data_IF_426333477434
#
_entry.id   IF_426333477434
#
_cell.length_a   1.000
_cell.length_b   1.000
_cell.length_c   1.000
_cell.angle_alpha   90.00
_cell.angle_beta   90.00
_cell.angle_gamma   90.00
#
_symmetry.space_group_name_H-M   'P 1'
#
loop_
_entity.id
_entity.type
_entity.pdbx_description
1 polymer ?
#
# COMPACT_ATOMS: atom_id res chain seq x y z
N UNK A 1 -47.93 -24.39 73.53
CA UNK A 1 -48.63 -25.55 72.96
C UNK A 1 -48.53 -24.94 71.71
N UNK A 2 -47.94 -26.23 71.04
CA UNK A 2 -48.28 -27.02 69.56
C UNK A 2 -48.38 -26.10 68.26
N UNK A 3 -48.03 -25.84 67.34
CA UNK A 3 -47.51 -27.16 66.79
C UNK A 3 -46.52 -26.76 65.42
N UNK A 4 -45.48 -27.31 65.34
CA UNK A 4 -44.65 -27.68 63.95
C UNK A 4 -45.17 -28.72 62.82
N UNK A 5 -45.59 -27.62 61.79
CA UNK A 5 -45.80 -27.85 60.71
C UNK A 5 -44.91 -27.89 59.28
N UNK A 6 -44.65 -29.15 58.87
CA UNK A 6 -43.74 -30.29 58.02
C UNK A 6 -44.60 -29.69 56.54
N UNK A 7 -43.29 -28.73 55.96
CA UNK A 7 -43.78 -28.53 54.43
C UNK A 7 -43.01 -28.99 53.60
N UNK A 8 -43.37 -30.56 53.24
CA UNK A 8 -42.61 -31.69 52.29
C UNK A 8 -43.49 -31.37 51.27
N UNK A 9 -43.09 -30.44 50.06
CA UNK A 9 -43.24 -30.13 48.36
C UNK A 9 -42.48 -30.49 47.79
N UNK A 10 -42.63 -31.59 46.71
CA UNK A 10 -41.70 -32.50 46.25
C UNK A 10 -41.53 -31.47 44.48
N UNK A 11 -39.61 -31.45 44.40
CA UNK A 11 -39.46 -30.93 43.80
C UNK A 11 -39.67 -31.77 42.30
N UNK A 12 -40.06 -31.06 41.36
CA UNK A 12 -40.72 -31.68 40.55
C UNK A 12 -39.45 -30.75 39.43
N UNK A 13 -39.04 -31.54 38.55
CA UNK A 13 -38.03 -30.99 37.25
C UNK A 13 -38.64 -30.50 36.06
N UNK A 14 -38.52 -29.40 36.20
CA UNK A 14 -39.56 -28.41 35.14
C UNK A 14 -38.59 -29.01 33.60
N UNK A 15 -39.01 -29.74 33.15
CA UNK A 15 -38.69 -29.84 31.62
C UNK A 15 -38.64 -28.61 30.31
N UNK A 16 -37.08 -27.76 30.53
CA UNK A 16 -37.10 -26.81 29.44
C UNK A 16 -36.79 -27.23 28.23
N UNK A 17 -37.61 -27.18 27.06
CA UNK A 17 -37.46 -27.47 25.58
C UNK A 17 -36.88 -25.73 25.53
N UNK A 18 -35.84 -26.05 25.08
CA UNK A 18 -34.98 -25.09 24.58
C UNK A 18 -34.91 -25.26 22.94
N UNK A 19 -36.26 -24.72 22.42
CA UNK A 19 -36.72 -24.49 21.14
C UNK A 19 -35.42 -23.04 20.50
N UNK A 20 -34.73 -23.67 19.08
CA UNK A 20 -34.09 -22.06 18.88
C UNK A 20 -35.44 -21.47 18.11
N UNK A 21 -35.43 -20.04 18.55
CA UNK A 21 -36.20 -19.02 17.60
C UNK A 21 -35.26 -18.39 16.81
N UNK A 22 -35.26 -18.94 15.58
CA UNK A 22 -34.39 -17.99 14.33
C UNK A 22 -35.03 -17.15 14.08
N UNK A 23 -34.96 -15.62 14.47
CA UNK A 23 -34.93 -14.66 14.67
C UNK A 23 -35.16 -13.60 13.29
N UNK A 24 -34.32 -13.95 12.81
CA UNK A 24 -34.25 -13.78 10.87
C UNK A 24 -32.54 -14.56 10.64
N UNK A 25 -32.57 -15.49 9.27
CA UNK A 25 -31.67 -15.97 8.56
C UNK A 25 -31.00 -14.68 7.67
N UNK A 26 -30.04 -13.92 7.87
CA UNK A 26 -29.72 -12.49 7.54
C UNK A 26 -28.41 -13.28 6.18
N UNK A 27 -27.96 -14.56 6.08
CA UNK A 27 -27.04 -15.02 5.40
C UNK A 27 -27.84 -15.59 4.36
N UNK A 28 -27.69 -15.43 2.77
CA UNK A 28 -27.93 -15.53 1.61
C UNK A 28 -27.41 -14.80 0.49
N UNK A 29 -26.48 -13.66 0.57
CA UNK A 29 -25.52 -13.28 -0.45
C UNK A 29 -24.75 -14.62 -1.16
N UNK A 30 -25.19 -14.77 -2.20
CA UNK A 30 -23.58 -15.92 -2.81
C UNK A 30 -22.38 -15.71 -2.53
N UNK A 31 -21.69 -16.26 -1.89
CA UNK A 31 -20.55 -15.99 -1.54
C UNK A 31 -19.48 -15.89 -2.86
N UNK A 32 -19.86 -17.22 -3.81
CA UNK A 32 -19.11 -17.59 -4.73
C UNK A 32 -18.22 -17.11 -5.60
N UNK A 33 -18.67 -15.52 -5.59
CA UNK A 33 -17.57 -14.22 -6.35
C UNK A 33 -16.34 -14.59 -5.68
N UNK A 34 -16.40 -14.49 -4.66
CA UNK A 34 -14.94 -14.14 -3.62
C UNK A 34 -14.07 -16.01 -3.34
N UNK A 35 -14.91 -16.63 -4.12
CA UNK A 35 -14.29 -18.19 -3.58
C UNK A 35 -13.80 -18.69 -5.27
N UNK A 36 -14.41 -17.74 -6.38
CA UNK A 36 -13.88 -18.31 -7.79
C UNK A 36 -12.53 -18.59 -8.11
N UNK A 37 -11.71 -17.26 -7.77
CA UNK A 37 -10.38 -17.29 -7.86
C UNK A 37 -9.57 -18.43 -6.77
N UNK A 38 -10.31 -19.53 -5.71
CA UNK A 38 -9.82 -20.24 -4.78
C UNK A 38 -10.30 -21.83 -5.77
N UNK A 39 -11.79 -21.96 -5.86
CA UNK A 39 -12.12 -22.94 -6.52
C UNK A 39 -11.65 -23.35 -8.16
N UNK A 40 -10.84 -22.53 -9.04
CA UNK A 40 -10.33 -23.46 -9.83
C UNK A 40 -9.93 -24.46 -9.96
N UNK A 41 -10.11 -25.26 -9.62
CA UNK A 41 -9.70 -27.03 -9.65
C UNK A 41 -9.85 -27.60 -11.11
N UNK A 42 -9.33 -28.05 -12.10
CA UNK A 42 -9.30 -28.00 -13.05
C UNK A 42 -10.38 -29.07 -13.70
N UNK A 43 -11.79 -28.75 -13.90
CA UNK A 43 -12.37 -29.92 -14.46
C UNK A 43 -13.61 -29.78 -14.25
N UNK A 44 -14.13 -28.53 -13.52
CA UNK A 44 -15.68 -28.16 -12.96
C UNK A 44 -16.32 -27.35 -13.68
N UNK A 45 -16.94 -27.35 -14.79
CA UNK A 45 -17.38 -26.15 -15.45
C UNK A 45 -19.47 -26.44 -14.95
N UNK A 46 -19.32 -25.30 -14.40
CA UNK A 46 -21.01 -24.66 -14.32
C UNK A 46 -21.44 -23.58 -15.25
N UNK A 47 -22.58 -24.32 -15.65
CA UNK A 47 -22.71 -23.79 -17.32
C UNK A 47 -24.05 -22.58 -16.56
N UNK A 48 -23.59 -21.88 -15.96
CA UNK A 48 -24.55 -20.16 -16.18
C UNK A 48 -24.27 -19.07 -16.38
N UNK A 49 -24.34 -18.95 -17.63
CA UNK A 49 -24.21 -17.49 -19.06
C UNK A 49 -24.73 -16.51 -18.53
N UNK A 50 -24.73 -16.03 -17.16
CA UNK A 50 -25.61 -14.36 -16.92
C UNK A 50 -23.78 -13.41 -17.44
N UNK A 51 -23.64 -12.91 -18.35
CA UNK A 51 -22.37 -12.06 -18.88
C UNK A 51 -22.31 -11.15 -17.63
N UNK A 52 -20.70 -11.12 -17.22
CA UNK A 52 -20.92 -9.61 -15.98
C UNK A 52 -20.64 -9.16 -16.70
N UNK A 53 -20.76 -7.68 -16.59
CA UNK A 53 -19.98 -6.63 -17.35
C UNK A 53 -18.51 -6.75 -17.15
N UNK A 54 -17.37 -6.40 -17.81
CA UNK A 54 -15.87 -6.86 -17.46
C UNK A 54 -15.56 -6.17 -16.91
N UNK A 55 -15.09 -6.82 -16.00
CA UNK A 55 -14.16 -6.61 -14.48
C UNK A 55 -13.45 -5.38 -15.22
N UNK A 56 -13.29 -3.99 -14.47
CA UNK A 56 -12.48 -3.40 -14.93
C UNK A 56 -11.15 -3.63 -14.70
N UNK A 57 -10.09 -3.60 -15.33
CA UNK A 57 -8.63 -4.47 -15.17
C UNK A 57 -8.21 -3.99 -13.69
N UNK A 58 -8.22 -4.97 -12.88
CA UNK A 58 -7.53 -4.81 -11.59
C UNK A 58 -6.29 -4.74 -11.84
N UNK A 59 -5.83 -3.58 -11.87
CA UNK A 59 -4.18 -3.09 -12.13
C UNK A 59 -3.78 -3.92 -11.06
N UNK A 60 -2.69 -4.86 -11.52
CA UNK A 60 -2.16 -5.64 -10.28
C UNK A 60 -0.60 -4.74 -10.38
N UNK A 61 -0.35 -4.79 -9.09
CA UNK A 61 1.41 -4.29 -8.93
C UNK A 61 1.27 -3.06 -8.76
N UNK A 62 2.85 -2.66 -8.75
CA UNK A 62 2.97 -1.17 -8.84
C UNK A 62 2.28 -0.28 -9.90
N UNK A 63 1.25 -0.86 -10.73
CA UNK A 63 0.62 -0.06 -11.95
C UNK A 63 -1.10 0.19 -11.00
N UNK A 64 -1.04 -0.10 -10.12
CA UNK A 64 -2.38 -0.04 -9.36
C UNK A 64 -1.94 1.28 -8.44
N UNK A 65 -0.86 1.62 -8.20
CA UNK A 65 -0.57 2.72 -7.89
C UNK A 65 -0.42 4.20 -8.23
N UNK A 66 -0.15 4.06 -9.77
CA UNK A 66 -0.44 4.97 -11.03
C UNK A 66 -1.48 5.59 -10.85
N UNK A 67 -1.98 7.44 -11.36
CA UNK A 67 -0.97 8.44 -11.48
C UNK A 67 -0.18 8.41 -10.14
N UNK A 68 1.15 9.00 -9.73
CA UNK A 68 1.14 9.16 -8.29
C UNK A 68 1.96 10.46 -8.68
N UNK A 69 1.27 11.35 -7.53
CA UNK A 69 1.34 13.10 -7.46
C UNK A 69 1.50 13.35 -6.50
N UNK A 70 2.36 14.02 -5.75
CA UNK A 70 2.83 14.54 -4.48
C UNK A 70 2.40 15.90 -4.72
N UNK A 71 1.63 16.55 -4.25
CA UNK A 71 1.74 18.29 -4.17
C UNK A 71 2.58 19.07 -3.42
N UNK A 72 3.35 18.53 -2.70
CA UNK A 72 4.22 19.37 -1.77
C UNK A 72 5.34 19.53 -2.32
N UNK A 73 5.45 18.63 -3.96
CA UNK A 73 6.55 18.56 -4.40
C UNK A 73 6.55 19.06 -5.48
N UNK A 74 7.43 19.66 -6.41
CA UNK A 74 7.76 20.39 -7.53
C UNK A 74 9.01 20.03 -7.66
N UNK A 75 9.82 19.96 -9.27
CA UNK A 75 10.68 20.34 -10.05
C UNK A 75 11.59 21.54 -9.35
N UNK A 76 12.83 21.39 -9.13
CA UNK A 76 13.67 22.83 -8.91
C UNK A 76 14.76 22.44 -8.03
N UNK A 77 15.75 23.65 -7.34
CA UNK A 77 16.74 23.33 -6.62
C UNK A 77 16.09 23.17 -5.29
N UNK A 78 17.33 22.28 -4.72
CA UNK A 78 17.32 22.39 -3.13
C UNK A 78 18.55 22.49 -2.95
N UNK A 79 18.53 23.85 -1.53
CA UNK A 79 19.72 24.16 -0.65
C UNK A 79 19.97 22.55 0.06
N UNK A 80 21.15 22.84 0.11
CA UNK A 80 21.72 22.05 1.29
C UNK A 80 21.36 22.24 2.59
N UNK A 81 21.17 21.17 3.41
CA UNK A 81 20.53 21.35 4.66
C UNK A 81 20.92 19.83 5.39
N UNK A 82 22.18 20.49 6.51
CA UNK A 82 21.73 19.44 7.57
C UNK A 82 20.75 18.74 8.52
N UNK A 83 20.73 17.46 8.22
CA UNK A 83 19.89 16.96 9.46
C UNK A 83 20.36 15.18 10.10
N UNK A 84 19.56 15.27 11.06
CA UNK A 84 19.13 13.88 12.03
C UNK A 84 18.77 12.82 11.61
N UNK A 85 19.02 11.87 10.80
CA UNK A 85 17.93 10.87 10.74
C UNK A 85 18.49 9.40 10.76
N UNK A 86 19.06 9.07 11.48
CA UNK A 86 20.00 7.91 12.25
C UNK A 86 19.08 6.78 11.70
N UNK A 87 19.79 5.55 10.66
CA UNK A 87 18.79 4.43 9.71
C UNK A 87 18.12 4.96 9.08
N UNK A 88 18.24 5.62 8.35
CA UNK A 88 17.52 5.83 6.76
C UNK A 88 18.14 5.99 5.56
N UNK A 89 19.56 5.20 5.80
CA UNK A 89 20.17 4.98 5.27
C UNK A 89 20.24 6.10 3.66
N UNK A 90 20.33 5.71 2.53
CA UNK A 90 20.46 7.00 1.54
C UNK A 90 19.52 6.52 0.54
N UNK A 91 18.25 7.70 -0.16
CA UNK A 91 17.11 7.76 -0.20
C UNK A 91 16.86 9.19 -0.92
N UNK A 92 16.19 9.22 -2.15
CA UNK A 92 16.13 10.26 -3.20
C UNK A 92 14.77 9.82 -3.70
N UNK A 93 14.43 11.23 -3.91
CA UNK A 93 13.11 11.60 -4.77
C UNK A 93 13.48 12.14 -5.91
N UNK A 94 12.73 11.82 -6.61
CA UNK A 94 12.53 12.11 -8.31
C UNK A 94 11.12 12.20 -8.95
N UNK A 95 11.34 12.87 -10.38
CA UNK A 95 9.78 12.45 -11.01
C UNK A 95 10.29 12.51 -12.07
N UNK A 96 9.22 12.24 -13.10
CA UNK A 96 9.23 12.41 -14.35
C UNK A 96 9.38 13.44 -15.03
N UNK A 97 10.21 13.96 -14.93
CA UNK A 97 10.43 15.60 -15.53
C UNK A 97 12.32 15.51 -16.20
N UNK A 98 12.67 16.51 -17.26
CA UNK A 98 13.87 16.87 -17.62
C UNK A 98 15.10 17.07 -16.43
N UNK A 99 14.62 17.59 -15.50
CA UNK A 99 15.81 18.24 -14.81
C UNK A 99 15.51 17.01 -14.05
N UNK A 100 15.29 16.16 -13.10
CA UNK A 100 15.05 14.52 -12.31
C UNK A 100 15.40 13.45 -13.59
N UNK A 101 15.85 13.53 -14.78
CA UNK A 101 16.08 12.40 -15.59
C UNK A 101 17.41 12.55 -16.21
N UNK A 102 17.92 14.01 -16.08
CA UNK A 102 19.32 14.50 -16.23
C UNK A 102 19.80 14.41 -14.53
N UNK A 103 19.51 14.60 -13.99
CA UNK A 103 20.13 14.18 -12.27
C UNK A 103 20.35 13.08 -12.21
N UNK A 104 19.52 12.25 -12.44
CA UNK A 104 19.56 10.59 -12.09
C UNK A 104 20.66 9.94 -12.65
N UNK A 105 20.71 10.61 -14.59
CA UNK A 105 21.87 9.97 -15.02
C UNK A 105 23.14 10.57 -14.97
N UNK A 106 23.34 11.83 -14.61
CA UNK A 106 24.51 12.35 -13.72
C UNK A 106 25.18 11.86 -12.59
N UNK A 107 24.08 11.32 -11.62
CA UNK A 107 24.28 10.62 -10.60
C UNK A 107 24.06 8.73 -10.18
N UNK A 108 23.82 8.11 -10.77
CA UNK A 108 23.29 6.89 -11.28
C UNK A 108 24.55 5.98 -10.64
N UNK A 109 25.72 6.43 -10.91
CA UNK A 109 26.91 5.18 -10.36
C UNK A 109 27.21 5.49 -8.70
N UNK A 110 27.04 7.27 -8.41
CA UNK A 110 27.32 7.06 -7.22
C UNK A 110 25.99 6.84 -6.13
N UNK A 111 24.84 6.86 -6.80
CA UNK A 111 23.68 5.99 -6.10
C UNK A 111 23.44 4.73 -5.69
N UNK A 112 24.19 3.64 -7.16
CA UNK A 112 24.72 2.63 -6.74
C UNK A 112 25.43 2.28 -6.11
N UNK A 113 26.58 2.67 -5.65
CA UNK A 113 27.65 2.80 -4.82
C UNK A 113 27.09 3.03 -3.34
N UNK A 114 25.94 4.08 -2.98
CA UNK A 114 25.44 3.88 -1.92
C UNK A 114 24.14 3.58 -1.52
N UNK A 115 23.83 2.60 -2.34
CA UNK A 115 22.88 1.71 -2.24
C UNK A 115 21.16 2.21 -2.21
N UNK A 116 21.59 3.60 -2.92
CA UNK A 116 20.66 4.29 -2.26
C UNK A 116 18.99 4.07 -2.88
N UNK A 117 17.87 3.89 -2.00
CA UNK A 117 16.54 3.94 -2.45
C UNK A 117 16.17 5.12 -3.27
N UNK A 118 15.37 4.88 -4.51
CA UNK A 118 14.47 6.26 -5.21
C UNK A 118 13.44 5.76 -5.14
N UNK A 119 12.46 6.74 -4.83
CA UNK A 119 11.04 7.22 -4.94
C UNK A 119 11.05 8.29 -6.20
N UNK A 120 9.66 7.41 -6.88
CA UNK A 120 9.31 8.21 -7.58
C UNK A 120 8.02 9.01 -7.68
N UNK A 121 7.97 10.42 -7.26
CA UNK A 121 6.99 11.32 -6.62
C UNK A 121 6.11 11.82 -7.38
N UNK A 122 6.06 12.17 -8.26
CA UNK A 122 5.51 12.80 -9.66
C UNK A 122 5.69 11.85 -11.12
N UNK A 123 4.61 10.72 -11.34
CA UNK A 123 4.52 10.04 -12.21
C UNK A 123 3.46 10.04 -13.17
N UNK A 124 2.85 9.70 -14.16
CA UNK A 124 1.90 9.65 -14.87
C UNK A 124 1.69 8.01 -15.04
N UNK A 125 2.47 7.50 -15.69
CA UNK A 125 2.15 5.63 -16.22
C UNK A 125 3.50 4.74 -15.93
N UNK A 126 2.99 3.84 -16.01
CA UNK A 126 4.34 2.57 -16.55
C UNK A 126 5.34 2.69 -17.17
N UNK A 127 4.89 3.17 -18.72
CA UNK A 127 6.24 3.37 -19.48
C UNK A 127 7.17 4.35 -19.16
N UNK A 128 6.70 5.47 -18.64
CA UNK A 128 7.61 6.23 -17.63
C UNK A 128 8.13 6.42 -16.48
N UNK A 129 7.58 5.39 -15.44
CA UNK A 129 8.60 4.33 -14.55
C UNK A 129 9.96 3.23 -15.11
N UNK A 130 9.45 2.84 -16.16
CA UNK A 130 10.39 1.84 -16.41
C UNK A 130 11.35 2.86 -17.60
N UNK A 131 11.43 3.51 -18.04
CA UNK A 131 12.25 4.24 -18.82
C UNK A 131 12.96 4.85 -17.61
N UNK A 132 12.66 5.60 -16.70
CA UNK A 132 13.44 6.06 -15.13
C UNK A 132 14.38 4.84 -14.94
N UNK A 133 13.79 3.52 -14.79
CA UNK A 133 14.60 2.18 -14.51
C UNK A 133 16.23 1.97 -15.25
N UNK A 134 15.83 2.54 -16.64
CA UNK A 134 16.34 1.96 -18.31
C UNK A 134 17.74 3.64 -17.61
N UNK A 135 17.18 4.44 -17.34
CA UNK A 135 18.42 5.41 -16.94
C UNK A 135 19.28 5.00 -15.85
N UNK A 136 19.26 4.09 -14.89
CA UNK A 136 19.62 3.62 -13.50
C UNK A 136 19.30 2.19 -13.34
N UNK A 137 19.84 1.34 -14.02
CA UNK A 137 19.69 -0.10 -14.08
C UNK A 137 20.17 -0.52 -12.54
N UNK A 138 21.36 0.13 -11.93
CA UNK A 138 21.54 -0.57 -10.38
C UNK A 138 21.14 0.50 -9.22
N UNK A 139 20.15 1.01 -9.33
CA UNK A 139 19.17 1.78 -8.62
C UNK A 139 18.27 1.26 -8.14
N UNK A 140 17.21 1.07 -7.36
CA UNK A 140 16.24 0.69 -7.13
C UNK A 140 14.87 2.02 -6.77
N UNK A 141 14.44 1.77 -7.88
CA UNK A 141 13.25 2.92 -8.16
C UNK A 141 12.17 2.35 -8.03
N UNK A 142 11.03 3.27 -7.24
CA UNK A 142 9.44 2.67 -7.16
C UNK A 142 8.78 3.82 -7.04
N UNK A 143 7.49 3.77 -7.73
CA UNK A 143 6.73 5.16 -7.57
C UNK A 143 5.70 4.65 -6.26
N UNK A 144 5.86 5.91 -5.44
CA UNK A 144 5.55 6.29 -4.74
C UNK A 144 5.28 7.96 -3.79
N UNK A 145 4.55 7.74 -3.33
CA UNK A 145 3.50 9.24 -2.50
C UNK A 145 5.01 9.88 -1.37
N UNK A 146 5.61 10.90 -2.16
CA UNK A 146 6.48 11.49 -1.22
C UNK A 146 5.95 12.40 -0.20
N UNK A 147 4.45 12.69 0.50
CA UNK A 147 3.73 13.71 0.83
C UNK A 147 4.28 13.71 2.26
N UNK A 148 4.27 12.76 2.93
CA UNK A 148 4.77 12.74 4.40
C UNK A 148 6.59 13.01 4.83
N UNK A 149 7.49 12.79 3.61
CA UNK A 149 8.67 13.35 3.78
C UNK A 149 8.94 14.87 3.30
N UNK A 150 7.67 15.12 2.40
CA UNK A 150 8.07 16.43 2.15
C UNK A 150 7.70 17.34 3.66
N UNK A 151 6.55 17.06 3.87
CA UNK A 151 5.92 17.28 5.33
C UNK A 151 6.47 17.54 6.25
N UNK A 152 7.30 16.46 6.69
CA UNK A 152 7.82 16.19 8.06
C UNK A 152 9.85 16.83 7.71
N UNK A 153 10.01 17.24 6.56
CA UNK A 153 11.57 17.32 5.79
C UNK A 153 11.88 18.68 5.34
N UNK A 154 9.87 19.23 5.18
CA UNK A 154 9.87 20.81 4.65
C UNK A 154 10.65 20.65 3.37
N UNK A 155 10.51 19.62 2.69
CA UNK A 155 11.49 19.64 1.48
C UNK A 155 10.00 20.17 0.61
N UNK A 156 10.56 20.95 -0.35
CA UNK A 156 9.45 21.78 -1.44
C UNK A 156 9.79 21.18 -2.87
N UNK A 157 10.47 20.75 -3.26
CA UNK A 157 11.40 21.19 -4.46
C UNK A 157 12.54 19.57 -4.56
N UNK A 158 12.11 18.99 -5.69
CA UNK A 158 13.20 17.47 -6.07
C UNK A 158 13.61 18.15 -7.59
N UNK A 159 15.01 17.57 -8.08
CA UNK A 159 15.55 15.83 -7.25
C UNK A 159 16.05 16.13 -6.10
N UNK A 160 16.11 14.95 -5.10
CA UNK A 160 16.82 15.81 -3.73
C UNK A 160 17.39 14.16 -3.45
N UNK A 161 18.81 13.76 -2.91
CA UNK A 161 19.55 12.96 -2.00
C UNK A 161 18.95 13.34 -0.37
N UNK A 162 18.81 12.65 0.37
CA UNK A 162 18.15 12.35 1.56
C UNK A 162 19.51 11.58 2.18
N UNK A 163 19.96 11.86 3.28
CA UNK A 163 20.78 10.62 4.02
C UNK A 163 20.58 10.97 5.45
N UNK A 164 21.32 10.15 6.26
CA UNK A 164 21.25 10.38 7.86
C UNK A 164 22.37 11.59 8.38
N UNK A 165 23.00 12.57 7.49
CA UNK A 165 23.87 13.53 7.42
C UNK A 165 22.90 14.63 6.92
N UNK A 166 21.91 14.72 6.17
CA UNK A 166 21.59 15.83 5.11
C UNK A 166 20.58 15.73 4.25
N UNK A 167 19.90 17.04 3.63
CA UNK A 167 19.38 16.86 2.44
C UNK A 167 20.73 17.60 1.27
N UNK A 168 20.78 17.03 0.08
CA UNK A 168 22.10 17.79 -0.69
C UNK A 168 21.30 17.22 -2.10
N UNK A 169 21.30 18.10 -3.60
CA UNK A 169 21.23 17.81 -4.89
C UNK A 169 22.84 17.08 -5.01
N UNK A 170 23.56 17.21 -4.55
CA UNK A 170 24.73 16.99 -4.88
C UNK A 170 24.92 15.54 -3.95
N UNK A 171 25.08 14.62 -5.39
CA UNK A 171 25.44 13.31 -4.92
C UNK A 171 27.18 13.12 -4.60
N UNK A 172 27.87 13.00 -3.36
CA UNK A 172 29.22 12.97 -3.50
C UNK A 172 29.51 11.01 -3.73
N UNK A 173 30.50 11.16 -4.37
CA UNK A 173 30.93 9.22 -4.21
C UNK A 173 31.60 9.19 -2.47
#
# INVERSE_FOLDING_TARGET
MKRLSLLLFTLLPLTGHAELNVIADLGGQDAAPYFEAVNKQPGMSTENDTAPSPPSPVLQGEAAMLPVFTPELRPGSVADRPLQLPGIGALFLIGDDALSRDWLKANAGALAEQHAAGMIVNVTDMAAVRELRELAPGVSLAPASGSELARRLQIAHYPVLITDAGLTQQVRP
#
